data_IF_970210010928
#
_entry.id   IF_970210010928
#
_cell.length_a   1.000
_cell.length_b   1.000
_cell.length_c   1.000
_cell.angle_alpha   90.00
_cell.angle_beta   90.00
_cell.angle_gamma   90.00
#
_symmetry.space_group_name_H-M   'P 1'
#
loop_
_entity.id
_entity.type
_entity.pdbx_description
1 polymer ?
#
# COMPACT_ATOMS: atom_id res chain seq x y z
N UNK A 1 44.85 -39.60 31.62
CA UNK A 1 44.54 -39.83 33.00
C UNK A 1 43.59 -39.60 33.41
N UNK A 2 43.09 -39.95 34.60
CA UNK A 2 41.67 -39.20 35.54
C UNK A 2 41.69 -38.61 36.50
N UNK A 3 41.32 -37.44 36.67
CA UNK A 3 41.24 -36.85 37.84
C UNK A 3 40.04 -37.32 38.59
N UNK A 4 39.62 -37.23 39.91
CA UNK A 4 38.41 -37.58 40.75
C UNK A 4 37.21 -36.87 41.37
N UNK A 5 36.18 -37.00 41.98
CA UNK A 5 35.11 -36.62 41.50
C UNK A 5 34.91 -35.42 42.34
N UNK A 6 33.51 -34.54 41.57
CA UNK A 6 32.72 -33.51 42.78
C UNK A 6 31.28 -34.10 42.76
N UNK A 7 30.84 -33.59 44.01
CA UNK A 7 29.80 -34.08 44.62
C UNK A 7 28.42 -33.45 43.82
N UNK A 8 26.88 -34.20 45.07
CA UNK A 8 25.82 -34.19 43.86
C UNK A 8 25.29 -32.79 44.19
N UNK A 9 24.11 -32.39 43.41
CA UNK A 9 23.45 -31.61 43.13
C UNK A 9 22.00 -31.65 43.97
N UNK A 10 21.52 -30.84 45.19
CA UNK A 10 20.74 -31.13 45.82
C UNK A 10 19.12 -30.33 45.27
N UNK A 11 18.24 -31.16 45.78
CA UNK A 11 17.35 -30.73 44.98
C UNK A 11 16.53 -30.03 45.90
N UNK A 12 15.91 -29.09 44.87
CA UNK A 12 15.32 -27.90 45.47
C UNK A 12 13.59 -27.99 45.31
N UNK A 13 13.08 -27.84 46.93
CA UNK A 13 11.56 -27.99 47.18
C UNK A 13 10.77 -27.06 46.77
N UNK A 14 9.60 -27.34 46.38
CA UNK A 14 8.34 -26.64 45.55
C UNK A 14 8.00 -25.12 46.76
N UNK A 15 8.12 -23.85 46.02
CA UNK A 15 7.04 -22.85 46.58
C UNK A 15 5.82 -23.08 46.30
N UNK A 16 5.34 -21.95 47.39
CA UNK A 16 3.69 -22.60 48.03
C UNK A 16 3.06 -21.85 46.87
N UNK A 17 1.66 -22.05 47.02
CA UNK A 17 0.64 -21.34 46.16
C UNK A 17 -0.47 -19.96 47.12
N UNK A 18 -0.38 -18.79 46.70
CA UNK A 18 -0.86 -17.41 46.89
C UNK A 18 -1.92 -17.13 46.47
N UNK A 19 -3.11 -17.18 47.11
CA UNK A 19 -4.45 -16.66 46.79
C UNK A 19 -4.97 -16.10 45.83
N UNK A 20 -5.86 -16.92 45.00
CA UNK A 20 -6.97 -16.15 44.26
C UNK A 20 -8.16 -14.97 44.82
N UNK A 21 -8.11 -14.08 44.24
CA UNK A 21 -9.08 -13.25 44.16
C UNK A 21 -10.94 -13.68 43.75
N UNK A 22 -12.03 -13.09 43.95
CA UNK A 22 -13.28 -14.08 43.67
C UNK A 22 -14.05 -13.32 42.94
N UNK A 23 -14.38 -14.36 42.08
CA UNK A 23 -16.01 -14.34 41.49
C UNK A 23 -16.53 -13.09 40.27
N UNK A 24 -16.18 -13.04 39.33
CA UNK A 24 -16.79 -12.22 38.15
C UNK A 24 -18.14 -12.77 37.60
N UNK A 25 -18.81 -12.12 37.68
CA UNK A 25 -20.65 -12.68 37.14
C UNK A 25 -20.34 -13.50 35.70
N UNK A 26 -20.78 -14.79 35.63
CA UNK A 26 -20.66 -15.42 34.39
C UNK A 26 -22.02 -14.85 33.94
N UNK A 27 -21.80 -14.87 32.64
CA UNK A 27 -23.08 -14.33 31.71
C UNK A 27 -22.57 -15.70 31.03
N UNK A 28 -24.41 -16.41 30.53
CA UNK A 28 -24.74 -17.40 29.98
C UNK A 28 -24.46 -17.02 28.58
N UNK A 29 -23.92 -17.90 27.97
CA UNK A 29 -24.42 -17.83 26.21
C UNK A 29 -25.11 -19.04 25.84
N UNK A 30 -26.30 -19.01 25.11
CA UNK A 30 -27.19 -19.67 24.35
C UNK A 30 -26.03 -21.02 23.87
N UNK A 31 -25.98 -22.43 23.91
CA UNK A 31 -25.59 -23.76 22.87
C UNK A 31 -26.38 -23.60 21.70
N UNK A 32 -25.21 -23.56 20.61
CA UNK A 32 -26.18 -23.63 19.18
C UNK A 32 -26.95 -24.85 19.03
N UNK A 33 -27.89 -24.92 18.06
CA UNK A 33 -28.38 -26.13 18.35
C UNK A 33 -28.03 -26.69 16.92
N UNK A 34 -27.89 -28.04 17.21
CA UNK A 34 -27.48 -28.95 15.97
C UNK A 34 -28.92 -29.63 14.85
N UNK A 35 -28.76 -29.39 13.76
CA UNK A 35 -29.62 -29.99 12.97
C UNK A 35 -29.90 -31.48 12.87
N UNK A 36 -31.45 -31.19 13.16
CA UNK A 36 -31.97 -32.57 12.88
C UNK A 36 -32.02 -33.54 11.45
N UNK A 37 -31.16 -34.97 12.01
CA UNK A 37 -31.10 -35.42 10.85
C UNK A 37 -32.51 -36.65 10.05
N UNK A 38 -33.54 -35.98 9.73
CA UNK A 38 -34.93 -36.55 9.11
C UNK A 38 -34.74 -36.18 7.79
N UNK A 39 -35.14 -36.61 7.06
CA UNK A 39 -35.87 -36.19 5.67
C UNK A 39 -34.23 -36.24 4.94
N UNK A 40 -34.34 -37.76 4.24
CA UNK A 40 -35.50 -38.20 3.37
C UNK A 40 -35.41 -38.87 1.64
N UNK A 41 -34.12 -39.27 1.51
CA UNK A 41 -33.98 -39.74 0.16
C UNK A 41 -34.91 -40.69 -0.68
N UNK A 42 -35.27 -40.82 -1.80
CA UNK A 42 -35.37 -41.74 -2.71
C UNK A 42 -34.55 -42.05 -3.46
N UNK A 43 -34.71 -43.41 -4.16
CA UNK A 43 -33.62 -43.99 -5.14
C UNK A 43 -34.43 -43.89 -6.61
N UNK A 44 -33.37 -44.55 -7.82
CA UNK A 44 -33.75 -44.91 -8.38
C UNK A 44 -34.74 -44.24 -9.97
N UNK A 45 -34.51 -45.07 -11.12
CA UNK A 45 -33.65 -46.20 -11.76
C UNK A 45 -32.84 -45.59 -12.77
N UNK A 46 -31.89 -46.43 -13.50
CA UNK A 46 -31.06 -46.38 -15.12
C UNK A 46 -31.90 -46.36 -16.40
N UNK A 47 -30.86 -46.21 -17.10
CA UNK A 47 -31.53 -45.99 -18.50
C UNK A 47 -30.25 -45.91 -19.45
N UNK A 48 -29.13 -46.95 -19.96
CA UNK A 48 -28.90 -46.93 -21.13
C UNK A 48 -29.78 -47.98 -22.09
N UNK A 49 -29.75 -47.58 -23.42
CA UNK A 49 -28.52 -47.91 -24.34
C UNK A 49 -28.68 -47.23 -25.83
N UNK A 50 -27.80 -47.39 -26.90
CA UNK A 50 -27.52 -48.64 -27.62
C UNK A 50 -25.79 -48.41 -28.22
N UNK A 51 -25.30 -49.08 -28.44
CA UNK A 51 -24.18 -49.08 -30.08
C UNK A 51 -24.46 -49.05 -31.08
N UNK A 52 -23.33 -48.03 -31.84
CA UNK A 52 -22.98 -48.53 -33.57
C UNK A 52 -21.65 -47.37 -33.27
N UNK A 53 -20.97 -47.61 -34.37
CA UNK A 53 -20.29 -48.86 -35.09
C UNK A 53 -18.49 -48.27 -35.73
N UNK A 54 -18.15 -49.72 -35.64
CA UNK A 54 -16.61 -49.42 -36.49
C UNK A 54 -16.60 -48.99 -37.72
N UNK A 55 -15.04 -48.83 -38.51
CA UNK A 55 -14.45 -49.78 -38.68
C UNK A 55 -13.00 -48.75 -38.21
N UNK A 56 -12.38 -49.97 -38.24
CA UNK A 56 -10.26 -50.01 -37.83
C UNK A 56 -9.82 -49.61 -39.66
N UNK A 57 -8.64 -49.47 -40.13
CA UNK A 57 -7.96 -49.76 -39.66
C UNK A 57 -5.90 -49.23 -40.52
N UNK A 58 -4.84 -48.51 -39.58
CA UNK A 58 -3.56 -48.95 -40.65
C UNK A 58 -2.87 -47.56 -41.71
N UNK A 59 -1.62 -47.49 -41.72
CA UNK A 59 -0.72 -47.33 -41.01
C UNK A 59 0.52 -46.08 -41.42
N UNK A 60 1.12 -45.35 -40.55
CA UNK A 60 2.24 -44.66 -40.94
C UNK A 60 2.88 -45.28 -42.01
N UNK A 61 4.31 -43.87 -42.63
CA UNK A 61 5.56 -44.15 -42.80
C UNK A 61 6.36 -43.27 -41.58
N UNK A 62 7.70 -43.51 -41.68
CA UNK A 62 8.60 -43.27 -40.46
C UNK A 62 9.31 -42.56 -41.06
N UNK A 63 10.52 -41.60 -40.01
CA UNK A 63 11.74 -40.94 -40.46
C UNK A 63 11.79 -39.64 -41.17
N UNK A 64 12.90 -38.69 -40.38
CA UNK A 64 13.82 -38.37 -40.33
C UNK A 64 15.08 -38.36 -39.02
N UNK A 65 16.05 -38.29 -39.16
CA UNK A 65 16.98 -37.69 -38.02
C UNK A 65 17.21 -36.38 -37.81
N UNK A 66 17.57 -36.15 -36.93
CA UNK A 66 18.50 -34.84 -36.37
C UNK A 66 19.92 -35.67 -36.25
N UNK A 67 20.95 -34.75 -36.67
CA UNK A 67 22.32 -34.63 -35.78
C UNK A 67 22.66 -34.40 -34.57
N UNK A 68 23.75 -34.69 -33.52
CA UNK A 68 24.23 -34.78 -32.57
C UNK A 68 25.07 -33.28 -32.65
N UNK A 69 25.17 -33.02 -31.17
CA UNK A 69 26.13 -32.10 -30.76
C UNK A 69 27.72 -32.66 -30.52
N UNK A 70 28.65 -31.79 -30.79
CA UNK A 70 29.36 -32.08 -30.43
C UNK A 70 30.85 -31.29 -30.49
N UNK A 71 31.95 -31.42 -29.88
CA UNK A 71 32.99 -29.88 -29.83
C UNK A 71 33.96 -30.13 -30.50
N UNK A 72 34.80 -29.35 -30.44
CA UNK A 72 36.27 -28.83 -31.42
C UNK A 72 37.08 -27.62 -30.69
N UNK A 73 38.38 -27.54 -29.89
CA UNK A 73 38.49 -26.90 -29.40
C UNK A 73 40.09 -26.13 -30.19
N UNK A 74 39.97 -25.14 -30.32
CA UNK A 74 41.18 -24.08 -30.31
C UNK A 74 41.22 -22.78 -31.25
N UNK A 75 40.98 -21.51 -30.47
CA UNK A 75 42.59 -20.75 -31.07
C UNK A 75 41.97 -19.60 -30.14
N UNK A 76 42.95 -18.93 -29.95
CA UNK A 76 43.55 -17.58 -28.74
C UNK A 76 43.41 -16.88 -30.29
N UNK A 77 43.15 -15.50 -30.39
CA UNK A 77 43.81 -14.55 -29.91
C UNK A 77 43.25 -12.94 -29.12
N UNK A 78 43.95 -11.98 -28.91
CA UNK A 78 43.82 -11.24 -27.90
C UNK A 78 43.14 -10.02 -29.28
N UNK A 79 42.21 -9.27 -28.52
CA UNK A 79 42.84 -7.47 -29.15
C UNK A 79 41.57 -7.06 -27.73
N UNK A 80 42.19 -5.58 -27.97
CA UNK A 80 41.80 -5.02 -26.69
C UNK A 80 40.44 -4.14 -26.58
N UNK A 81 39.58 -3.71 -25.53
CA UNK A 81 38.32 -3.05 -25.09
C UNK A 81 38.55 -1.43 -25.74
N UNK A 82 37.42 -0.82 -26.48
CA UNK A 82 37.48 0.71 -27.05
C UNK A 82 36.25 1.10 -26.34
N UNK A 83 36.46 2.65 -25.74
CA UNK A 83 35.39 3.38 -24.65
C UNK A 83 34.80 3.93 -25.87
N UNK A 84 33.36 4.60 -25.18
CA UNK A 84 32.72 4.82 -26.31
C UNK A 84 32.72 6.99 -26.61
N UNK A 85 32.30 7.54 -27.19
CA UNK A 85 32.30 8.71 -27.62
C UNK A 85 31.30 9.42 -26.94
N UNK A 86 31.97 10.81 -26.41
CA UNK A 86 30.64 11.70 -25.94
C UNK A 86 30.34 12.70 -27.08
N UNK A 87 28.88 12.88 -26.39
CA UNK A 87 28.42 14.44 -27.26
C UNK A 87 27.73 15.05 -26.58
N UNK A 88 28.58 16.50 -26.61
CA UNK A 88 27.84 17.76 -25.91
C UNK A 88 26.90 17.83 -26.90
N UNK A 89 25.57 18.69 -26.46
CA UNK A 89 24.70 19.62 -26.85
C UNK A 89 24.65 20.47 -27.53
N UNK A 90 24.18 21.04 -28.78
CA UNK A 90 24.02 22.57 -29.42
C UNK A 90 23.34 23.23 -28.60
N UNK A 91 23.48 24.26 -28.50
CA UNK A 91 23.24 25.35 -28.14
C UNK A 91 22.07 25.70 -29.63
N UNK A 92 20.77 26.22 -29.17
CA UNK A 92 20.58 27.09 -30.78
C UNK A 92 19.83 28.42 -30.05
N UNK A 93 19.93 30.20 -30.74
CA UNK A 93 19.97 31.03 -30.09
C UNK A 93 18.48 31.42 -31.05
N UNK A 94 18.12 31.91 -30.25
CA UNK A 94 16.22 32.31 -31.05
C UNK A 94 16.04 32.87 -32.04
N UNK A 95 14.81 32.68 -32.64
CA UNK A 95 14.80 34.35 -33.01
C UNK A 95 13.15 34.79 -32.76
N UNK A 96 13.02 36.03 -33.21
CA UNK A 96 12.12 37.21 -32.66
C UNK A 96 11.26 37.56 -33.65
N UNK A 97 10.23 37.25 -34.29
CA UNK A 97 9.48 38.30 -34.89
C UNK A 97 7.95 38.26 -34.21
N UNK A 98 8.02 39.61 -34.42
CA UNK A 98 6.45 40.42 -33.98
C UNK A 98 5.58 40.42 -35.37
N UNK A 99 4.35 40.37 -35.26
CA UNK A 99 3.09 41.00 -36.20
C UNK A 99 2.02 40.42 -35.14
N UNK A 100 1.36 41.40 -34.53
CA UNK A 100 0.14 41.81 -34.63
C UNK A 100 -1.08 41.42 -35.04
N UNK A 101 -2.22 42.25 -34.20
CA UNK A 101 -3.75 41.38 -34.03
C UNK A 101 -4.37 42.29 -35.66
N UNK A 102 -5.43 41.58 -35.72
CA UNK A 102 -6.67 42.11 -35.13
C UNK A 102 -7.82 40.86 -34.60
N UNK A 103 -8.68 40.85 -34.85
CA UNK A 103 -9.47 41.92 -33.85
C UNK A 103 -10.56 41.51 -32.82
N UNK A 104 -11.89 42.45 -32.69
CA UNK A 104 -12.71 41.75 -31.80
C UNK A 104 -14.00 41.48 -32.39
N UNK A 105 -14.73 39.89 -31.69
CA UNK A 105 -15.65 39.68 -31.79
C UNK A 105 -16.45 39.04 -30.87
N UNK A 106 -17.71 40.13 -30.56
CA UNK A 106 -18.83 39.69 -29.60
C UNK A 106 -18.92 38.69 -28.95
N UNK A 107 -19.72 38.51 -27.50
CA UNK A 107 -20.42 37.72 -26.80
C UNK A 107 -21.62 36.49 -27.62
N UNK A 108 -21.53 35.10 -27.08
CA UNK A 108 -22.38 34.50 -26.54
C UNK A 108 -22.60 34.72 -25.30
N UNK A 109 -23.79 34.46 -24.55
CA UNK A 109 -24.19 33.88 -22.85
C UNK A 109 -24.96 32.64 -23.31
N UNK A 110 -24.50 31.36 -22.83
CA UNK A 110 -25.69 29.99 -22.54
C UNK A 110 -25.90 30.07 -21.01
N UNK A 111 -27.16 30.13 -21.04
CA UNK A 111 -27.85 30.13 -19.81
C UNK A 111 -27.96 28.59 -19.48
N UNK A 112 -27.88 28.46 -18.23
CA UNK A 112 -28.68 26.85 -17.38
C UNK A 112 -29.97 26.99 -17.68
N UNK A 113 -30.61 26.36 -17.58
CA UNK A 113 -32.21 25.84 -17.63
C UNK A 113 -31.94 25.70 -16.38
N UNK A 114 -33.38 26.22 -15.59
CA UNK A 114 -34.64 26.35 -14.10
C UNK A 114 -35.72 25.63 -14.77
N UNK A 115 -36.49 24.81 -13.84
CA UNK A 115 -36.56 24.79 -12.72
C UNK A 115 -37.71 23.57 -12.37
N UNK A 116 -37.69 23.52 -11.55
CA UNK A 116 -38.94 22.66 -10.69
C UNK A 116 -39.10 23.76 -9.23
N UNK A 117 -40.14 23.53 -9.07
CA UNK A 117 -40.69 24.39 -7.65
C UNK A 117 -41.87 24.49 -6.69
N UNK A 118 -41.70 24.48 -5.39
CA UNK A 118 -42.26 24.24 -4.53
C UNK A 118 -41.98 24.43 -3.22
N UNK A 119 -41.89 25.29 -2.10
CA UNK A 119 -43.16 26.20 -1.92
C UNK A 119 -43.25 27.39 -0.40
N UNK A 120 -43.42 28.24 -0.49
CA UNK A 120 -43.72 29.31 0.92
C UNK A 120 -42.88 29.50 1.65
N UNK A 121 -42.87 29.99 2.80
CA UNK A 121 -44.05 31.41 3.23
C UNK A 121 -42.97 32.54 3.83
N UNK A 122 -43.85 33.48 3.95
CA UNK A 122 -43.48 35.05 4.10
C UNK A 122 -43.43 34.90 5.62
N UNK A 123 -42.68 36.50 6.00
CA UNK A 123 -43.31 37.41 7.02
C UNK A 123 -41.82 36.92 8.03
N UNK A 124 -41.08 38.28 8.48
CA UNK A 124 -41.33 39.56 8.54
C UNK A 124 -41.01 40.49 9.24
N UNK A 125 -39.97 41.91 8.80
CA UNK A 125 -39.34 42.77 9.51
C UNK A 125 -40.20 43.89 9.60
N UNK A 126 -40.16 44.89 10.62
CA UNK A 126 -40.01 46.56 10.22
C UNK A 126 -38.46 46.72 11.50
N UNK A 127 -37.91 47.68 10.52
CA UNK A 127 -37.11 48.53 11.49
C UNK A 127 -37.53 49.83 12.31
N UNK A 128 -37.08 50.34 12.98
CA UNK A 128 -37.24 51.53 13.67
C UNK A 128 -35.94 52.74 13.74
N UNK A 129 -36.41 53.86 13.43
CA UNK A 129 -35.36 55.15 13.43
C UNK A 129 -35.60 55.70 14.79
N UNK A 130 -34.62 55.67 15.17
CA UNK A 130 -34.75 56.90 16.40
C UNK A 130 -33.37 57.60 16.44
N UNK A 131 -33.78 59.16 16.18
CA UNK A 131 -33.14 60.65 16.35
C UNK A 131 -32.39 60.73 17.22
N UNK A 132 -30.93 60.69 17.40
CA UNK A 132 -30.53 62.53 17.72
C UNK A 132 -30.56 62.41 19.23
N UNK A 133 -29.37 62.35 20.39
CA UNK A 133 -29.09 63.01 21.29
C UNK A 133 -27.54 63.45 20.78
N UNK A 134 -27.08 64.76 21.16
CA UNK A 134 -25.68 65.32 21.38
C UNK A 134 -25.45 65.09 23.10
N UNK A 135 -24.94 64.77 23.55
CA UNK A 135 -23.98 65.15 25.17
C UNK A 135 -22.72 64.89 24.65
N UNK A 136 -22.29 65.23 26.28
CA UNK A 136 -20.63 66.20 26.31
C UNK A 136 -19.95 65.47 26.67
N UNK A 137 -18.22 65.69 26.16
CA UNK A 137 -17.29 65.31 26.26
C UNK A 137 -16.82 65.59 27.72
N UNK A 138 -16.69 63.71 28.56
CA UNK A 138 -15.82 64.15 29.35
C UNK A 138 -14.51 62.59 29.55
N UNK A 139 -13.68 62.95 28.99
CA UNK A 139 -12.80 61.76 28.73
C UNK A 139 -12.25 61.50 30.38
N UNK A 140 -12.84 60.27 30.45
CA UNK A 140 -12.29 59.28 31.16
C UNK A 140 -10.77 57.90 30.69
N UNK A 141 -9.56 57.79 31.30
CA UNK A 141 -9.50 56.91 31.46
C UNK A 141 -9.34 55.37 31.16
N UNK A 142 -9.94 55.00 30.65
CA UNK A 142 -10.04 53.35 30.40
C UNK A 142 -9.25 52.80 30.59
N UNK A 143 -8.86 52.33 32.15
CA UNK A 143 -8.02 50.86 31.92
C UNK A 143 -8.03 49.33 30.92
N UNK A 144 -7.48 49.07 29.91
CA UNK A 144 -7.34 48.20 29.71
C UNK A 144 -6.56 47.01 30.61
N UNK A 145 -7.30 46.21 31.18
CA UNK A 145 -6.50 45.17 31.78
C UNK A 145 -5.58 44.71 30.25
N UNK A 146 -4.30 44.55 30.56
CA UNK A 146 -2.92 43.89 29.62
C UNK A 146 -3.50 42.92 29.66
N UNK A 147 -3.30 42.11 28.32
CA UNK A 147 -4.22 40.49 28.05
C UNK A 147 -3.01 40.02 28.39
N UNK A 148 -3.89 38.57 29.55
CA UNK A 148 -2.57 37.93 30.00
C UNK A 148 -1.19 37.44 29.16
N UNK A 149 0.13 37.97 29.41
CA UNK A 149 0.92 37.20 28.07
C UNK A 149 0.85 35.89 27.97
N UNK A 150 0.76 35.52 26.80
CA UNK A 150 0.93 34.42 26.32
C UNK A 150 1.88 33.10 26.89
N UNK A 151 1.36 32.30 28.05
CA UNK A 151 2.21 32.04 28.82
C UNK A 151 2.91 30.96 27.41
N UNK A 152 4.20 31.32 26.93
CA UNK A 152 5.31 30.38 26.33
C UNK A 152 4.94 29.20 26.11
N UNK A 153 4.31 28.65 25.16
CA UNK A 153 3.85 26.77 25.00
C UNK A 153 4.74 26.26 25.37
N UNK A 154 5.17 25.61 26.20
CA UNK A 154 6.56 24.76 26.65
C UNK A 154 6.81 23.89 25.67
N UNK A 155 7.86 24.03 25.03
CA UNK A 155 8.44 23.16 23.89
C UNK A 155 7.83 23.28 22.78
N UNK A 156 7.56 24.57 21.93
CA UNK A 156 7.85 24.43 20.63
C UNK A 156 8.96 23.69 20.22
N UNK A 157 9.05 21.96 19.54
CA UNK A 157 10.62 21.55 19.11
C UNK A 157 10.78 22.30 18.03
N UNK A 158 11.77 22.79 17.50
CA UNK A 158 12.37 23.03 16.05
C UNK A 158 12.47 21.88 15.76
N UNK A 159 11.21 20.87 14.51
CA UNK A 159 11.25 19.74 13.90
C UNK A 159 11.53 19.89 12.84
N UNK A 160 12.15 20.85 12.47
CA UNK A 160 12.75 21.35 10.78
C UNK A 160 13.68 20.05 11.01
N UNK A 161 13.41 18.69 11.42
CA UNK A 161 13.92 17.65 11.30
C UNK A 161 14.15 17.43 9.77
N UNK A 162 15.10 16.35 9.45
CA UNK A 162 15.53 15.87 7.92
C UNK A 162 14.65 14.83 7.82
N UNK A 163 13.94 14.70 6.55
CA UNK A 163 13.27 13.53 6.29
C UNK A 163 13.79 12.55 5.59
N UNK A 164 14.11 11.20 5.34
CA UNK A 164 14.36 10.42 4.07
C UNK A 164 13.26 9.43 4.21
N UNK A 165 13.20 8.96 2.44
CA UNK A 165 12.30 7.72 2.62
C UNK A 165 13.77 6.81 2.24
N UNK A 166 13.51 5.51 3.12
CA UNK A 166 14.03 3.97 2.76
C UNK A 166 13.85 3.25 1.82
N UNK A 167 13.69 3.79 0.75
CA UNK A 167 13.28 3.25 -0.22
C UNK A 167 13.50 3.16 -1.74
N UNK A 168 13.99 1.86 -2.28
CA UNK A 168 13.88 1.75 -3.99
C UNK A 168 12.58 2.01 -4.56
N UNK A 169 11.58 2.21 -4.08
CA UNK A 169 10.02 1.74 -4.59
C UNK A 169 9.92 3.68 -5.33
N UNK A 170 9.63 3.70 -6.74
CA UNK A 170 9.12 4.88 -7.62
C UNK A 170 7.72 5.29 -7.25
N UNK A 171 7.07 4.56 -6.31
CA UNK A 171 5.59 4.53 -6.21
C UNK A 171 5.55 5.05 -4.81
N UNK A 172 6.05 4.05 -3.65
CA UNK A 172 6.69 5.13 -2.82
C UNK A 172 6.41 6.70 -2.67
N UNK A 173 7.86 6.75 -3.21
CA UNK A 173 8.19 7.96 -3.68
C UNK A 173 7.72 9.17 -4.48
N UNK A 174 6.59 8.96 -5.37
CA UNK A 174 5.58 9.62 -6.12
C UNK A 174 4.16 9.86 -5.03
N UNK A 175 4.51 8.42 -4.15
CA UNK A 175 2.98 8.99 -3.14
C UNK A 175 3.39 10.14 -1.92
N UNK A 176 4.51 9.95 -1.64
CA UNK A 176 5.10 10.58 -0.56
C UNK A 176 5.38 12.34 -0.51
N UNK A 177 6.09 12.38 -2.45
CA UNK A 177 6.00 13.59 -3.13
C UNK A 177 4.40 14.49 -3.13
N UNK A 178 3.26 13.89 -2.42
CA UNK A 178 2.32 14.14 -2.50
C UNK A 178 1.47 15.02 -1.07
N UNK A 179 2.92 14.73 -0.11
CA UNK A 179 2.35 15.45 1.48
C UNK A 179 3.62 16.54 1.21
N UNK A 180 4.42 17.15 -0.16
CA UNK A 180 5.37 18.27 -0.22
C UNK A 180 6.27 18.80 1.05
N UNK A 181 6.19 17.62 1.69
CA UNK A 181 7.62 17.61 2.53
C UNK A 181 8.61 17.96 2.04
N UNK A 182 10.11 18.29 1.65
CA UNK A 182 11.19 18.21 1.25
C UNK A 182 11.82 16.58 2.12
N UNK A 183 12.14 15.75 1.35
CA UNK A 183 12.66 14.43 1.86
C UNK A 183 14.27 13.92 0.83
N UNK A 184 14.85 13.42 1.32
CA UNK A 184 15.75 12.46 0.34
C UNK A 184 15.80 11.47 0.78
N UNK A 185 15.94 10.27 -0.45
CA UNK A 185 15.71 8.81 -0.71
C UNK A 185 17.26 8.05 -0.45
N UNK A 186 17.15 7.05 0.26
CA UNK A 186 17.90 6.21 0.77
C UNK A 186 17.87 4.52 0.23
N UNK A 187 18.74 3.97 -0.31
CA UNK A 187 18.89 2.89 -0.40
C UNK A 187 18.47 1.96 1.00
N UNK A 188 18.05 1.27 1.85
CA UNK A 188 17.82 0.56 2.85
C UNK A 188 18.80 -1.26 2.39
N UNK A 189 19.83 -1.22 3.18
CA UNK A 189 20.40 -2.56 3.07
C UNK A 189 19.98 -3.59 4.51
N UNK A 190 18.81 -4.46 3.97
CA UNK A 190 18.07 -5.12 4.44
C UNK A 190 17.92 -6.31 3.66
N UNK A 191 17.93 -7.66 4.92
CA UNK A 191 17.60 -8.80 3.90
C UNK A 191 16.19 -9.06 4.04
N UNK A 192 15.53 -9.33 3.16
CA UNK A 192 13.74 -9.08 3.55
C UNK A 192 13.27 -10.18 2.86
N UNK A 193 14.15 -11.79 3.73
CA UNK A 193 14.05 -12.94 3.14
C UNK A 193 12.94 -13.59 5.01
N UNK A 194 12.11 -13.92 4.77
CA UNK A 194 11.03 -14.13 5.67
C UNK A 194 11.43 -14.70 6.88
N UNK A 195 11.40 -15.32 7.82
CA UNK A 195 11.76 -16.03 9.09
C UNK A 195 11.10 -17.05 9.37
N UNK A 196 11.17 -18.17 10.15
CA UNK A 196 10.86 -19.65 9.93
C UNK A 196 9.28 -19.23 10.44
N UNK A 197 8.30 -19.41 10.25
CA UNK A 197 7.22 -19.09 11.08
C UNK A 197 6.59 -17.92 11.22
N UNK A 198 7.24 -17.12 10.34
CA UNK A 198 6.86 -15.50 10.21
C UNK A 198 5.41 -15.31 9.47
N UNK A 199 4.69 -14.59 9.73
CA UNK A 199 2.87 -14.12 9.60
C UNK A 199 3.08 -13.22 8.84
N UNK A 200 2.70 -13.25 7.53
CA UNK A 200 2.57 -11.79 6.84
C UNK A 200 2.56 -10.73 7.24
N UNK A 201 1.65 -10.21 8.43
CA UNK A 201 1.71 -9.35 9.09
C UNK A 201 2.87 -9.11 9.92
N UNK A 202 3.90 -9.93 10.60
CA UNK A 202 4.80 -9.83 11.32
C UNK A 202 5.85 -9.36 10.34
N UNK A 203 5.99 -10.01 9.12
CA UNK A 203 6.88 -9.85 8.09
C UNK A 203 6.76 -8.31 7.66
N UNK A 204 5.72 -7.52 6.79
CA UNK A 204 5.40 -6.39 6.94
C UNK A 204 6.29 -5.19 7.88
N UNK A 205 5.75 -5.97 8.69
CA UNK A 205 6.00 -4.87 10.25
C UNK A 205 7.70 -4.78 10.53
N UNK A 206 8.32 -6.13 10.50
CA UNK A 206 9.79 -6.16 10.67
C UNK A 206 10.52 -5.67 9.69
N UNK A 207 10.07 -5.76 8.16
CA UNK A 207 10.60 -5.02 7.00
C UNK A 207 10.74 -3.67 7.17
N UNK A 208 9.46 -2.96 6.94
CA UNK A 208 9.12 -1.99 7.19
C UNK A 208 9.84 -1.00 7.95
N UNK A 209 10.05 -1.80 9.78
CA UNK A 209 10.49 -1.78 10.68
C UNK A 209 12.21 -1.30 10.16
N UNK A 210 13.04 -2.20 9.78
CA UNK A 210 14.27 -3.31 9.73
C UNK A 210 14.63 -1.80 8.64
N UNK A 211 14.13 -1.39 7.63
CA UNK A 211 14.34 -0.31 6.21
C UNK A 211 14.19 1.11 6.88
N UNK A 212 13.97 1.38 8.16
CA UNK A 212 14.10 2.03 8.53
C UNK A 212 15.14 2.51 9.27
N UNK A 213 15.23 1.67 10.34
CA UNK A 213 16.52 1.73 11.34
C UNK A 213 18.05 1.68 10.49
N UNK A 214 18.11 0.80 9.54
CA UNK A 214 19.24 0.46 8.49
C UNK A 214 19.41 1.75 8.42
N UNK A 215 18.67 3.14 7.66
CA UNK A 215 18.83 4.34 7.26
C UNK A 215 19.16 5.37 8.15
N UNK A 216 18.18 4.83 9.29
CA UNK A 216 18.17 5.81 10.96
C UNK A 216 19.72 5.88 11.40
N UNK A 217 20.35 4.95 11.38
CA UNK A 217 21.24 4.43 12.26
C UNK A 217 22.73 5.27 11.54
N UNK A 218 22.73 5.98 10.37
CA UNK A 218 23.93 6.61 9.75
C UNK A 218 23.19 8.15 9.61
N UNK A 219 22.36 8.23 9.78
CA UNK A 219 21.41 9.30 9.36
C UNK A 219 20.71 10.31 11.11
N UNK A 220 21.34 11.61 11.01
CA UNK A 220 20.54 12.48 11.89
C UNK A 220 19.05 13.05 11.13
N UNK A 221 18.09 12.20 10.60
CA UNK A 221 17.02 12.08 10.27
C UNK A 221 15.95 11.65 10.82
N UNK A 222 14.38 12.15 10.72
CA UNK A 222 13.25 10.87 10.42
C UNK A 222 13.30 10.11 9.42
N UNK A 223 13.46 8.82 9.22
CA UNK A 223 13.61 7.88 8.35
C UNK A 223 11.81 7.26 8.16
N UNK A 224 11.73 7.30 6.80
CA UNK A 224 10.28 6.29 6.57
C UNK A 224 11.02 4.88 5.95
N UNK A 225 10.63 3.85 6.77
CA UNK A 225 10.47 3.09 6.29
C UNK A 225 9.27 2.35 6.18
N UNK A 226 9.04 1.69 4.28
CA UNK A 226 7.77 0.69 4.34
C UNK A 226 7.76 -0.58 3.60
N UNK A 227 6.81 -1.61 3.91
CA UNK A 227 6.82 -2.46 3.02
C UNK A 227 5.74 -3.27 2.90
N UNK A 228 5.12 -4.01 1.96
CA UNK A 228 3.99 -4.81 1.53
C UNK A 228 3.97 -5.77 1.39
N UNK A 229 3.03 -6.72 1.92
CA UNK A 229 2.90 -8.15 1.57
C UNK A 229 1.68 -8.86 0.79
N UNK A 230 1.66 -8.82 -0.04
CA UNK A 230 0.10 -9.47 -0.85
C UNK A 230 0.00 -10.91 -0.47
N UNK A 231 -1.44 -11.46 -0.09
CA UNK A 231 -1.66 -12.81 0.69
C UNK A 231 -3.31 -13.21 0.09
N UNK A 232 -3.02 -14.60 -0.65
CA UNK A 232 -3.61 -15.01 -1.35
C UNK A 232 -3.80 -16.22 -0.08
N UNK A 233 -5.70 -16.77 -0.03
CA UNK A 233 -5.72 -17.77 1.12
C UNK A 233 -4.76 -17.61 2.47
N UNK A 234 -4.57 -16.64 2.54
CA UNK A 234 -3.39 -16.32 4.08
C UNK A 234 -1.65 -16.99 3.69
N UNK A 235 -1.36 -17.32 2.01
CA UNK A 235 0.02 -17.24 1.24
C UNK A 235 0.64 -16.30 0.84
N UNK A 236 1.77 -15.83 0.92
CA UNK A 236 2.09 -14.79 0.72
C UNK A 236 2.21 -14.89 -0.97
N UNK A 237 1.97 -13.86 -1.51
CA UNK A 237 2.34 -13.84 -3.03
C UNK A 237 3.62 -13.03 -3.48
N UNK A 238 4.21 -13.44 -3.98
CA UNK A 238 5.96 -13.06 -4.25
C UNK A 238 5.30 -12.40 -5.65
N UNK A 239 6.35 -11.56 -6.32
CA UNK A 239 6.26 -11.06 -7.87
C UNK A 239 7.16 -12.07 -8.60
N UNK A 240 5.68 -12.43 -9.53
CA UNK A 240 5.65 -13.13 -10.96
C UNK A 240 7.47 -13.29 -11.32
N UNK A 241 7.60 -11.86 -11.87
CA UNK A 241 8.99 -11.96 -12.58
C UNK A 241 9.44 -12.70 -14.01
N UNK A 242 7.99 -13.40 -14.40
CA UNK A 242 7.84 -13.47 -15.93
C UNK A 242 6.62 -13.91 -16.66
N UNK A 243 5.87 -13.50 -17.55
CA UNK A 243 4.36 -13.09 -17.86
C UNK A 243 3.87 -14.62 -17.76
N UNK A 244 4.47 -15.93 -17.73
CA UNK A 244 3.85 -17.19 -17.60
C UNK A 244 3.60 -16.90 -16.20
N UNK A 245 4.21 -16.65 -15.04
CA UNK A 245 3.85 -16.70 -13.88
C UNK A 245 2.88 -15.52 -13.36
N UNK A 246 2.52 -14.54 -14.17
CA UNK A 246 1.82 -13.72 -14.06
C UNK A 246 0.46 -14.08 -13.93
N UNK A 247 0.61 -14.30 -14.89
CA UNK A 247 -0.83 -15.72 -15.85
C UNK A 247 -1.34 -16.81 -14.75
N UNK A 248 -0.50 -17.49 -14.13
CA UNK A 248 -0.71 -18.33 -13.08
C UNK A 248 -1.12 -17.44 -11.54
N UNK A 249 -0.73 -16.40 -11.02
CA UNK A 249 -0.89 -16.19 -10.28
C UNK A 249 -2.60 -15.04 -10.52
N UNK A 250 -2.93 -14.66 -11.44
CA UNK A 250 -4.00 -14.42 -11.86
C UNK A 250 -5.01 -15.11 -12.01
N UNK A 251 -4.68 -16.44 -12.75
CA UNK A 251 -5.74 -17.57 -12.61
C UNK A 251 -6.10 -18.27 -11.03
N UNK A 252 -5.03 -17.92 -10.11
CA UNK A 252 -5.57 -18.48 -8.77
C UNK A 252 -5.92 -17.15 -8.07
N UNK A 253 -5.89 -15.75 -8.31
CA UNK A 253 -6.84 -14.69 -7.51
C UNK A 253 -7.74 -14.69 -8.26
N UNK A 254 -8.30 -15.35 -9.49
CA UNK A 254 -9.80 -15.00 -9.92
C UNK A 254 -10.50 -15.41 -9.06
N UNK A 255 -12.00 -14.50 -9.45
CA UNK A 255 -13.19 -14.61 -8.54
C UNK A 255 -12.89 -14.88 -6.65
N UNK A 256 -11.51 -14.67 -6.02
CA UNK A 256 -10.94 -14.65 -5.31
C UNK A 256 -10.86 -12.92 -4.54
N UNK A 257 -10.65 -13.01 -3.01
CA UNK A 257 -10.22 -11.64 -2.06
C UNK A 257 -8.58 -12.08 -1.80
N UNK A 258 -8.07 -10.87 -2.13
CA UNK A 258 -6.39 -10.69 -1.96
C UNK A 258 -5.90 -9.78 -0.81
N UNK A 259 -5.01 -10.00 0.18
CA UNK A 259 -4.44 -9.34 0.74
C UNK A 259 -3.54 -8.43 0.98
N UNK A 260 -3.78 -7.03 1.29
CA UNK A 260 -2.12 -6.24 0.76
C UNK A 260 -2.19 -5.80 2.54
N UNK A 261 -1.09 -5.98 2.65
CA UNK A 261 -0.65 -5.83 3.99
C UNK A 261 0.41 -4.74 4.39
N UNK A 262 0.24 -3.25 4.44
CA UNK A 262 0.97 -2.23 4.12
C UNK A 262 1.47 -1.83 4.99
N UNK A 263 2.41 -1.87 5.91
CA UNK A 263 3.68 -1.17 6.79
C UNK A 263 4.45 -0.37 6.71
N UNK A 264 3.86 1.09 7.56
CA UNK A 264 5.15 1.79 7.56
C UNK A 264 5.58 1.92 8.79
N UNK A 265 6.62 2.48 9.34
CA UNK A 265 7.57 2.71 10.07
C UNK A 265 8.06 4.23 10.21
N UNK A 266 8.59 5.38 11.25
CA UNK A 266 9.10 5.98 11.21
C UNK A 266 9.43 6.43 12.47
N UNK A 267 10.91 5.92 12.10
CA UNK A 267 12.25 6.19 12.87
C UNK A 267 13.38 7.08 12.81
N UNK A 268 13.85 7.52 14.26
CA UNK A 268 15.12 8.16 14.41
C UNK A 268 16.17 7.52 15.07
N UNK A 269 17.74 8.04 14.92
CA UNK A 269 18.76 7.38 15.83
C UNK A 269 18.69 8.05 17.00
N UNK A 270 17.42 8.67 17.58
CA UNK A 270 17.83 8.68 18.92
C UNK A 270 16.54 7.70 20.07
N UNK A 271 16.23 6.38 18.85
CA UNK A 271 15.17 5.26 19.45
C UNK A 271 13.68 5.36 19.36
N UNK A 272 13.42 6.46 19.18
CA UNK A 272 12.27 7.02 18.50
C UNK A 272 11.45 6.10 17.36
N UNK A 273 10.38 5.06 17.44
CA UNK A 273 9.75 4.99 16.56
C UNK A 273 8.05 4.86 16.46
N UNK A 274 7.82 5.15 15.11
CA UNK A 274 6.20 4.66 15.33
C UNK A 274 6.08 4.00 14.14
N UNK A 275 4.72 3.28 14.26
CA UNK A 275 4.46 2.10 13.38
C UNK A 275 2.80 2.24 13.19
N UNK A 276 2.47 1.79 11.70
CA UNK A 276 0.50 1.69 11.90
C UNK A 276 1.23 0.39 10.93
N UNK A 277 0.03 -0.57 10.41
CA UNK A 277 0.15 -1.29 9.14
C UNK A 277 -1.89 -1.12 8.76
N UNK A 278 -1.61 -0.93 7.15
CA UNK A 278 -3.29 -0.69 6.82
C UNK A 278 -3.13 -2.36 6.20
N UNK A 279 -4.39 -2.91 6.09
CA UNK A 279 -4.71 -4.08 5.54
C UNK A 279 -6.15 -3.61 4.70
N UNK A 280 -5.61 -3.50 2.94
CA UNK A 280 -6.55 -3.39 1.69
C UNK A 280 -6.64 -4.96 1.03
N UNK A 281 -8.41 -5.17 1.11
CA UNK A 281 -8.86 -6.30 0.50
C UNK A 281 -9.31 -5.95 -1.08
N UNK A 282 -8.93 -6.45 -1.98
CA UNK A 282 -8.97 -6.69 -3.41
C UNK A 282 -9.88 -7.70 -3.75
N UNK A 283 -11.01 -7.66 -3.77
CA UNK A 283 -12.08 -8.42 -4.68
C UNK A 283 -11.63 -9.08 -6.09
N UNK A 284 -11.11 -10.19 -6.55
CA UNK A 284 -11.37 -9.86 -8.03
C UNK A 284 -12.55 -10.62 -8.83
N UNK A 285 -13.00 -10.24 -9.44
CA UNK A 285 -14.32 -10.55 -10.60
C UNK A 285 -13.75 -12.26 -11.09
N UNK A 286 -14.66 -12.95 -11.39
CA UNK A 286 -14.17 -14.12 -11.92
C UNK A 286 -13.28 -13.26 -13.84
N UNK A 287 -12.29 -14.34 -13.68
CA UNK A 287 -11.59 -13.78 -15.05
C UNK A 287 -11.30 -14.80 -15.85
N UNK A 288 -11.11 -14.71 -17.33
CA UNK A 288 -11.42 -15.74 -18.47
C UNK A 288 -9.69 -15.46 -18.96
N UNK A 289 -9.37 -16.82 -19.76
CA UNK A 289 -7.71 -16.62 -20.07
C UNK A 289 -7.86 -15.30 -21.22
N UNK A 290 -8.60 -14.76 -21.82
CA UNK A 290 -8.20 -14.18 -22.75
C UNK A 290 -8.74 -12.73 -22.46
N UNK A 291 -8.91 -11.94 -21.17
CA UNK A 291 -8.95 -11.42 -20.37
C UNK A 291 -7.46 -10.79 -19.29
N UNK A 292 -7.62 -12.35 -19.18
CA UNK A 292 -5.65 -11.89 -18.38
C UNK A 292 -4.27 -12.13 -19.45
N UNK A 293 -4.72 -12.77 -20.72
CA UNK A 293 -3.72 -12.35 -21.40
C UNK A 293 -3.52 -11.12 -22.13
N UNK A 294 -5.18 -10.50 -22.29
CA UNK A 294 -4.75 -9.19 -23.01
C UNK A 294 -4.36 -8.14 -21.54
N UNK A 295 -4.49 -8.06 -20.40
CA UNK A 295 -4.16 -7.19 -19.35
C UNK A 295 -2.32 -7.77 -18.91
N UNK A 296 -1.90 -8.82 -19.62
CA UNK A 296 -0.62 -9.43 -18.52
C UNK A 296 0.26 -8.33 -19.70
N UNK A 297 -0.04 -8.82 -21.31
CA UNK A 297 0.44 -8.28 -22.38
C UNK A 297 0.25 -6.93 -22.47
N UNK A 298 -0.73 -5.66 -22.02
CA UNK A 298 -0.52 -4.82 -22.01
C UNK A 298 -0.08 -3.84 -21.05
N UNK A 299 -0.42 -4.69 -19.50
CA UNK A 299 -0.05 -4.01 -18.43
C UNK A 299 1.97 -4.71 -18.07
N UNK A 300 2.21 -5.36 -18.31
CA UNK A 300 3.36 -6.08 -17.68
C UNK A 300 3.73 -5.92 -16.23
N UNK A 301 2.92 -6.84 -15.57
CA UNK A 301 2.97 -6.80 -13.80
C UNK A 301 4.06 -7.60 -13.28
N UNK A 302 5.32 -7.47 -14.28
CA UNK A 302 5.87 -8.45 -13.42
C UNK A 302 6.82 -8.26 -12.64
N UNK A 303 6.90 -6.61 -11.91
CA UNK A 303 7.74 -6.83 -10.80
C UNK A 303 6.65 -6.06 -9.63
N UNK A 304 5.01 -6.78 -9.49
CA UNK A 304 4.56 -6.27 -8.89
C UNK A 304 3.93 -7.86 -8.02
N UNK A 305 3.76 -7.63 -6.62
CA UNK A 305 3.28 -8.37 -5.88
C UNK A 305 1.55 -8.97 -6.07
N UNK A 306 1.36 -10.30 -6.47
CA UNK A 306 -0.15 -10.76 -6.83
C UNK A 306 -0.35 -9.70 -8.64
N UNK A 307 1.18 -9.86 -9.24
CA UNK A 307 0.28 -9.46 -10.61
C UNK A 307 -0.43 -8.56 -10.87
N UNK A 308 -0.54 -7.14 -10.30
CA UNK A 308 -1.81 -6.02 -10.97
C UNK A 308 -0.55 -5.06 -10.19
N UNK A 309 -1.53 -3.71 -10.95
CA UNK A 309 -1.25 -2.44 -10.79
C UNK A 309 -2.30 -1.66 -10.85
N UNK A 310 -3.13 -1.35 -9.44
CA UNK A 310 -4.47 -0.69 -8.81
C UNK A 310 -4.81 0.28 -10.22
N UNK A 311 -3.51 1.53 -9.73
CA UNK A 311 -3.18 2.95 -10.57
C UNK A 311 -3.54 2.56 -11.99
N UNK A 312 -3.28 1.60 -12.78
CA UNK A 312 -3.39 1.62 -14.31
C UNK A 312 -4.43 0.47 -14.29
N UNK A 313 -4.04 -0.56 -15.60
CA UNK A 313 -5.40 -1.54 -16.31
C UNK A 313 -6.05 -2.24 -15.21
N UNK A 314 -5.48 -2.63 -14.07
CA UNK A 314 -5.59 -3.63 -12.65
C UNK A 314 -6.86 -3.15 -12.44
N UNK A 315 -7.43 -2.18 -12.43
CA UNK A 315 -8.88 -2.02 -11.64
C UNK A 315 -9.72 -2.94 -12.67
N UNK A 316 -9.81 -3.19 -14.23
CA UNK A 316 -10.65 -3.76 -14.65
C UNK A 316 -10.63 -5.41 -14.22
N UNK A 317 -10.00 -5.74 -13.61
CA UNK A 317 -10.12 -6.95 -13.01
C UNK A 317 -10.82 -7.35 -11.68
N UNK A 318 -11.18 -6.18 -11.15
CA UNK A 318 -11.47 -6.29 -9.80
C UNK A 318 -13.36 -6.26 -9.57
N UNK A 319 -14.08 -6.69 -8.95
CA UNK A 319 -14.88 -6.05 -8.14
C UNK A 319 -14.92 -5.19 -7.01
N UNK A 320 -14.41 -5.39 -6.39
CA UNK A 320 -14.33 -3.93 -5.43
C UNK A 320 -12.94 -3.78 -4.59
N UNK A 321 -12.53 -3.16 -3.67
CA UNK A 321 -11.54 -2.92 -3.36
C UNK A 321 -11.92 -1.97 -1.88
N UNK A 322 -11.37 -3.00 -0.54
CA UNK A 322 -11.91 -2.66 0.86
C UNK A 322 -10.69 -2.08 1.46
N UNK A 323 -10.72 -0.79 2.15
CA UNK A 323 -9.54 0.00 2.03
C UNK A 323 -9.86 0.81 3.11
N UNK A 324 -9.02 1.59 4.63
CA UNK A 324 -9.17 2.29 5.22
C UNK A 324 -8.56 3.38 4.36
N UNK A 325 -7.54 3.37 3.69
CA UNK A 325 -6.43 4.28 2.91
C UNK A 325 -6.21 3.56 1.78
N UNK A 326 -6.41 4.54 0.29
CA UNK A 326 -6.28 4.16 -0.69
C UNK A 326 -4.89 3.78 -1.50
N UNK A 327 -3.67 4.76 -0.71
CA UNK A 327 -2.78 4.45 -0.81
C UNK A 327 -1.87 3.80 -0.41
N UNK A 328 -2.49 2.83 0.58
CA UNK A 328 -2.12 1.23 1.33
C UNK A 328 -1.34 0.60 0.18
N UNK A 329 -2.90 0.23 -0.68
CA UNK A 329 -2.82 -0.42 -1.75
C UNK A 329 -1.59 -0.12 -3.23
N UNK A 330 -1.37 0.97 -3.45
CA UNK A 330 -0.19 0.99 -3.88
C UNK A 330 0.95 1.67 -3.21
N UNK A 331 1.11 0.77 -2.12
CA UNK A 331 2.30 0.86 -1.24
C UNK A 331 2.65 1.74 -0.19
N UNK A 332 2.22 2.70 0.26
CA UNK A 332 2.85 3.49 1.07
C UNK A 332 1.11 4.11 1.50
N UNK A 333 0.87 3.96 3.03
CA UNK A 333 -0.20 4.55 3.45
C UNK A 333 -0.26 5.79 4.21
N UNK A 334 -0.24 6.75 3.24
CA UNK A 334 -0.35 8.40 3.29
C UNK A 334 -1.20 9.00 4.53
N UNK A 335 -2.54 8.18 4.77
CA UNK A 335 -3.38 8.62 6.02
C UNK A 335 -2.97 8.21 6.86
N UNK A 336 -2.13 7.03 7.49
CA UNK A 336 -1.25 6.62 8.30
C UNK A 336 -0.08 7.27 8.62
N UNK A 337 0.92 7.35 7.55
CA UNK A 337 2.00 8.09 7.36
C UNK A 337 2.02 9.57 7.95
N UNK A 338 0.75 10.13 7.33
CA UNK A 338 0.51 11.62 7.37
C UNK A 338 -0.19 11.85 9.18
N UNK A 339 -0.17 10.55 10.26
CA UNK A 339 -0.38 10.34 11.19
C UNK A 339 0.57 10.68 12.18
N UNK A 340 1.57 9.73 11.65
CA UNK A 340 3.27 9.40 12.21
C UNK A 340 3.86 10.46 11.99
N UNK A 341 3.79 11.04 11.11
CA UNK A 341 4.39 12.00 10.66
C UNK A 341 4.38 13.75 11.63
N UNK A 342 3.03 13.84 11.98
CA UNK A 342 2.75 14.75 13.21
C UNK A 342 2.73 13.95 14.51
N UNK A 343 3.03 12.93 14.93
CA UNK A 343 3.70 12.91 15.81
C UNK A 343 5.26 13.07 16.05
N UNK A 344 5.97 12.65 14.92
CA UNK A 344 7.44 13.02 14.68
C UNK A 344 7.63 14.40 14.25
N UNK A 345 6.47 14.93 14.88
CA UNK A 345 7.06 16.86 14.84
C UNK A 345 6.63 17.52 13.40
N UNK A 346 6.51 16.81 12.63
CA UNK A 346 6.43 17.41 11.01
C UNK A 346 5.02 18.36 11.30
N UNK A 347 5.16 19.83 10.59
CA UNK A 347 3.71 19.82 10.23
C UNK A 347 3.29 19.74 8.53
N UNK A 348 1.50 19.11 8.83
CA UNK A 348 1.55 18.70 7.72
C UNK A 348 -0.30 19.20 7.53
N UNK A 349 -0.62 19.88 6.45
CA UNK A 349 -2.11 20.97 6.49
C UNK A 349 -2.87 20.35 7.43
#
# INVERSE_FOLDING_TARGET
MLGPPGSPVKAASPCRAGNLPRRGRRVRLPAPRLPDPRLGAPLHPAGRPRRRGGPRLRPAPASQRAPPAGAAPGTRFRRRPRSPPAHRPRRNRGDRRRRQQPGAGRHARNAAPASVAAAARRRGLPAAIGRGARFDRRRQPSHRPAAPAARARPGAADVSGRLVLASTSRYRRELLERLRLPFDVARPEVDETALSGETPVALARRLAAAKAAAVAAANDAWVIGSDQVACLDGAPLGKPGSMERAVDQLHRMSGKAVEFLTAVCIAHRNGHAYQALDTTTVRFRALDDAAIARYVEAEQPLDCAGSFKSEGLGITLFDAIETSDPTALVGLPLIATARLLRQAGFALP
#
